data_IF_086486390453
#
_entry.id   IF_086486390453
#
_cell.length_a   1.000
_cell.length_b   1.000
_cell.length_c   1.000
_cell.angle_alpha   90.00
_cell.angle_beta   90.00
_cell.angle_gamma   90.00
#
_symmetry.space_group_name_H-M   'P 1'
#
loop_
_entity.id
_entity.type
_entity.pdbx_description
1 polymer ?
#
# COMPACT_ATOMS: atom_id res chain seq x y z
N UNK A 1 23.24 -11.60 12.35
CA UNK A 1 21.40 -11.70 11.45
C UNK A 1 21.06 -10.26 10.59
N UNK A 2 20.44 -10.62 9.79
CA UNK A 2 19.49 -9.63 8.34
C UNK A 2 18.59 -9.12 9.16
N UNK A 3 17.90 -7.81 9.45
CA UNK A 3 16.72 -7.29 9.54
C UNK A 3 16.09 -6.76 8.64
N UNK A 4 15.01 -7.16 8.82
CA UNK A 4 14.17 -6.54 7.30
C UNK A 4 12.53 -6.37 7.40
N UNK A 5 12.56 -5.15 7.88
CA UNK A 5 11.44 -4.43 8.51
C UNK A 5 10.17 -4.77 7.86
N UNK A 6 10.43 -4.87 6.44
CA UNK A 6 9.12 -5.65 5.33
C UNK A 6 8.74 -6.43 6.16
N UNK A 7 9.27 -7.73 6.56
CA UNK A 7 8.95 -8.81 7.48
C UNK A 7 8.68 -8.98 8.73
N UNK A 8 9.61 -8.08 9.26
CA UNK A 8 9.30 -7.98 10.62
C UNK A 8 8.82 -6.73 11.15
N UNK A 9 8.44 -6.02 10.75
CA UNK A 9 7.57 -5.04 10.91
C UNK A 9 5.84 -5.16 11.19
N UNK A 10 5.02 -4.12 11.84
CA UNK A 10 3.80 -4.09 12.96
C UNK A 10 3.01 -4.33 10.73
N UNK A 11 2.08 -4.65 11.05
CA UNK A 11 0.95 -4.55 9.70
C UNK A 11 -0.03 -3.47 10.23
N UNK A 12 0.08 -3.14 9.04
CA UNK A 12 -0.95 -1.77 8.89
C UNK A 12 -2.83 -2.30 8.20
N UNK A 13 -3.48 -2.63 9.23
CA UNK A 13 -5.00 -2.22 8.61
C UNK A 13 -5.61 -1.45 8.00
N UNK A 14 -6.07 -1.48 6.67
CA UNK A 14 -6.97 -0.77 5.71
C UNK A 14 -8.15 -1.37 6.27
N UNK A 15 -8.73 -0.46 6.61
CA UNK A 15 -10.63 -0.67 7.17
C UNK A 15 -11.33 -0.54 6.40
N UNK A 16 -11.98 -1.59 5.99
CA UNK A 16 -13.36 -1.86 4.85
C UNK A 16 -14.51 -1.86 5.51
N UNK A 17 -15.44 -1.68 4.71
CA UNK A 17 -17.07 -1.94 5.31
C UNK A 17 -17.62 -2.79 4.06
N UNK A 18 -18.17 -4.08 5.26
CA UNK A 18 -19.32 -4.70 3.60
C UNK A 18 -20.90 -4.35 3.74
N UNK A 19 -21.38 -3.66 2.55
CA UNK A 19 -22.59 -3.27 2.65
C UNK A 19 -23.26 -4.08 1.77
N UNK A 20 -22.59 -5.16 1.20
CA UNK A 20 -23.77 -5.72 0.47
C UNK A 20 -23.85 -7.43 1.32
N UNK A 21 -24.60 -8.32 0.60
CA UNK A 21 -24.66 -10.50 0.80
C UNK A 21 -23.73 -10.62 -0.03
N UNK A 22 -22.62 -10.79 0.13
CA UNK A 22 -21.17 -11.66 -0.58
C UNK A 22 -21.23 -12.60 -0.20
N UNK A 23 -20.98 -13.84 -1.38
CA UNK A 23 -20.93 -15.28 -0.80
C UNK A 23 -19.27 -15.35 -0.17
N UNK A 24 -18.51 -16.41 0.74
CA UNK A 24 -17.32 -16.56 0.87
C UNK A 24 -16.81 -16.85 0.26
N UNK A 25 -17.12 -16.94 -0.76
CA UNK A 25 -15.81 -17.23 -2.15
C UNK A 25 -15.69 -16.04 -3.08
N UNK A 26 -16.83 -14.83 -2.86
CA UNK A 26 -16.14 -13.38 -3.41
C UNK A 26 -15.77 -12.71 -2.12
N UNK A 27 -15.69 -12.53 -1.12
CA UNK A 27 -15.02 -12.24 0.03
C UNK A 27 -13.51 -12.26 -0.27
N UNK A 28 -13.61 -13.95 -0.74
CA UNK A 28 -12.21 -14.19 -0.34
C UNK A 28 -11.57 -13.64 -1.93
N UNK A 29 -12.01 -13.46 -2.84
CA UNK A 29 -11.58 -13.06 -4.36
C UNK A 29 -11.51 -11.05 -3.80
N UNK A 30 -12.28 -10.29 -3.11
CA UNK A 30 -11.85 -9.62 -2.54
C UNK A 30 -10.63 -9.29 -1.89
N UNK A 31 -10.27 -10.22 -0.62
CA UNK A 31 -9.07 -10.33 -0.56
C UNK A 31 -7.75 -10.41 -1.10
N UNK A 32 -8.31 -11.48 -1.74
CA UNK A 32 -7.03 -12.16 -3.03
C UNK A 32 -6.84 -10.84 -3.97
N UNK A 33 -7.71 -9.86 -4.70
CA UNK A 33 -7.59 -9.14 -5.24
C UNK A 33 -6.78 -7.76 -4.47
N UNK A 34 -7.28 -7.58 -3.40
CA UNK A 34 -6.74 -6.38 -2.24
C UNK A 34 -5.17 -7.19 -2.17
N UNK A 35 -4.81 -7.98 -1.72
CA UNK A 35 -3.48 -8.61 -2.00
C UNK A 35 -2.61 -8.86 -2.80
N UNK A 36 -2.98 -8.72 -4.06
CA UNK A 36 -2.16 -8.44 -5.01
C UNK A 36 -1.70 -6.99 -5.23
N UNK A 37 -2.20 -6.46 -5.05
CA UNK A 37 -1.94 -4.79 -4.66
C UNK A 37 -1.22 -4.70 -3.54
N UNK A 38 -1.47 -5.07 -2.69
CA UNK A 38 -0.60 -5.13 -1.13
C UNK A 38 1.02 -6.01 -1.33
N UNK A 39 1.38 -6.35 -2.45
CA UNK A 39 2.12 -7.22 -2.76
C UNK A 39 3.36 -6.50 -4.06
N UNK A 40 2.39 -5.15 -4.48
CA UNK A 40 2.94 -4.70 -5.80
C UNK A 40 4.70 -4.02 -5.07
N UNK A 41 4.90 -3.62 -3.69
CA UNK A 41 6.07 -3.21 -3.56
C UNK A 41 6.88 -4.17 -2.63
N UNK A 42 6.34 -5.40 -1.89
CA UNK A 42 7.26 -6.27 -1.41
C UNK A 42 6.52 -7.79 -1.61
N UNK A 43 7.07 -8.80 -1.51
CA UNK A 43 6.46 -9.85 -1.22
C UNK A 43 6.12 -10.07 -0.15
N UNK A 44 6.47 -9.31 1.26
CA UNK A 44 5.84 -9.44 2.34
C UNK A 44 4.87 -8.14 2.46
N UNK A 45 3.47 -8.04 2.51
CA UNK A 45 2.77 -6.89 2.34
C UNK A 45 2.57 -6.62 4.10
N UNK A 46 2.99 -5.18 4.27
CA UNK A 46 2.87 -4.49 5.50
C UNK A 46 1.31 -4.05 5.20
N UNK A 47 0.20 -4.26 4.21
CA UNK A 47 -1.10 -4.03 4.58
C UNK A 47 -1.86 -4.83 4.45
N UNK A 48 -2.76 -4.88 5.42
CA UNK A 48 -3.61 -6.07 5.22
C UNK A 48 -5.23 -5.35 5.30
N UNK A 49 -6.23 -6.02 4.28
CA UNK A 49 -7.89 -5.31 4.59
C UNK A 49 -8.53 -6.08 5.26
N UNK A 50 -8.82 -5.12 6.52
CA UNK A 50 -9.96 -5.65 7.39
C UNK A 50 -11.29 -5.21 6.82
N UNK A 51 -12.20 -6.10 6.77
CA UNK A 51 -13.65 -5.75 6.17
C UNK A 51 -14.39 -5.89 7.40
N UNK A 52 -15.30 -5.38 8.10
CA UNK A 52 -16.13 -4.81 8.90
C UNK A 52 -17.33 -5.37 8.79
N UNK A 53 -18.60 -6.10 8.78
CA UNK A 53 -19.27 -6.57 8.41
C UNK A 53 -20.95 -5.41 8.69
N UNK A 54 -21.61 -4.56 7.50
CA UNK A 54 -22.00 -3.41 8.18
C UNK A 54 -23.22 -4.09 6.96
N UNK A 55 -23.59 -5.28 6.71
CA UNK A 55 -24.81 -5.14 5.52
C UNK A 55 -25.63 -4.59 5.69
N UNK A 56 -26.05 -4.23 7.29
CA UNK A 56 -27.58 -3.33 7.75
C UNK A 56 -27.50 -1.67 6.64
N UNK A 57 -26.21 -1.68 6.49
CA UNK A 57 -25.92 0.01 6.01
C UNK A 57 -26.01 -0.48 4.54
N UNK A 58 -26.45 -1.77 4.03
CA UNK A 58 -26.68 -1.46 2.29
C UNK A 58 -28.16 -0.48 1.86
N UNK A 59 -28.65 0.44 2.46
CA UNK A 59 -29.83 1.42 2.24
C UNK A 59 -29.22 2.47 2.00
N UNK A 60 -28.13 2.89 2.95
CA UNK A 60 -27.20 4.31 3.28
C UNK A 60 -26.67 4.54 1.81
N UNK A 61 -26.67 5.86 1.60
CA UNK A 61 -25.65 6.29 0.68
C UNK A 61 -24.62 6.69 1.26
N UNK A 62 -23.18 6.66 0.72
CA UNK A 62 -21.69 6.90 1.00
C UNK A 62 -21.70 8.22 1.97
N UNK A 63 -22.17 9.15 1.48
CA UNK A 63 -22.75 10.07 2.60
C UNK A 63 -23.19 9.82 3.83
N UNK A 64 -24.40 9.11 4.19
CA UNK A 64 -25.01 8.77 5.46
C UNK A 64 -23.63 7.56 6.27
N UNK A 65 -23.10 6.79 5.39
CA UNK A 65 -22.29 5.89 5.81
C UNK A 65 -21.12 6.70 5.90
N UNK A 66 -20.57 7.49 5.54
CA UNK A 66 -19.50 8.68 6.19
C UNK A 66 -20.12 8.91 7.28
N UNK A 67 -21.24 10.03 7.99
CA UNK A 67 -21.68 10.41 9.25
C UNK A 67 -21.90 9.41 10.20
N UNK A 68 -22.24 8.22 9.72
CA UNK A 68 -22.17 6.70 10.28
C UNK A 68 -20.89 6.48 10.74
N UNK A 69 -19.84 6.74 10.33
CA UNK A 69 -18.21 5.83 11.02
C UNK A 69 -17.90 7.24 11.58
N UNK A 70 -16.81 6.56 12.59
CA UNK A 70 -16.34 6.84 13.81
C UNK A 70 -15.12 7.67 12.61
N UNK A 71 -14.41 8.93 12.76
CA UNK A 71 -13.63 9.84 12.33
C UNK A 71 -12.66 10.14 13.07
N UNK A 72 -12.89 10.01 14.46
CA UNK A 72 -12.02 10.57 15.93
C UNK A 72 -10.90 10.16 16.02
N UNK A 73 -9.53 10.83 16.60
CA UNK A 73 -8.27 10.62 16.85
C UNK A 73 -8.19 9.49 17.92
N UNK A 74 -9.43 9.19 18.60
CA UNK A 74 -9.22 8.52 19.47
C UNK A 74 -9.55 6.99 19.56
N UNK A 75 -9.92 6.74 18.26
CA UNK A 75 -10.48 4.90 18.10
C UNK A 75 -9.41 5.04 16.18
N UNK A 76 -8.61 3.92 16.38
CA UNK A 76 -8.34 3.61 14.81
C UNK A 76 -9.65 4.02 13.69
N UNK A 77 -9.58 5.41 13.39
CA UNK A 77 -11.00 5.32 12.46
C UNK A 77 -10.84 4.75 11.20
N UNK A 78 -11.99 4.24 10.68
CA UNK A 78 -12.09 4.11 9.09
C UNK A 78 -11.38 5.21 8.22
N UNK A 79 -10.29 5.66 8.56
CA UNK A 79 -9.71 6.68 7.13
C UNK A 79 -8.76 5.89 6.87
N UNK A 80 -8.84 5.92 4.85
CA UNK A 80 -9.81 6.62 4.22
C UNK A 80 -11.19 5.46 4.50
N UNK A 81 -12.42 5.42 4.23
CA UNK A 81 -13.50 4.59 3.90
C UNK A 81 -13.24 3.95 2.49
N UNK A 82 -13.15 2.32 3.32
CA UNK A 82 -13.39 1.68 1.70
C UNK A 82 -14.40 0.62 2.22
N UNK A 83 -15.54 1.41 1.16
CA UNK A 83 -16.88 0.10 1.11
C UNK A 83 -16.78 -0.89 0.27
N UNK A 84 -16.81 -1.45 0.52
CA UNK A 84 -17.24 -3.69 -0.07
C UNK A 84 -18.73 -3.61 -0.79
N UNK A 85 -19.34 -3.50 -2.01
CA UNK A 85 -20.39 -3.56 -2.36
C UNK A 85 -20.71 -4.66 -3.18
N UNK A 86 -21.86 -4.46 -3.42
CA UNK A 86 -22.38 -5.64 -4.19
C UNK A 86 -22.00 -6.03 -5.73
N UNK A 87 -21.50 -4.69 -6.29
CA UNK A 87 -20.65 -4.95 -7.37
C UNK A 87 -19.22 -4.81 -7.77
N UNK A 88 -18.64 -4.83 -6.12
CA UNK A 88 -17.24 -5.63 -5.74
C UNK A 88 -16.36 -6.33 -6.25
N UNK A 89 -17.65 -8.16 -6.71
CA UNK A 89 -16.79 -8.82 -7.06
C UNK A 89 -17.27 -9.06 -8.63
N UNK A 90 -18.08 -8.10 -9.31
CA UNK A 90 -18.31 -8.17 -10.68
C UNK A 90 -17.21 -7.08 -11.39
N UNK A 91 -16.51 -6.21 -11.00
CA UNK A 91 -15.85 -5.27 -11.53
C UNK A 91 -14.33 -5.24 -10.59
N UNK A 92 -14.26 -6.39 -9.47
CA UNK A 92 -13.03 -6.15 -8.78
C UNK A 92 -12.67 -5.20 -8.14
N UNK A 93 -13.67 -3.46 -7.57
CA UNK A 93 -13.02 -2.61 -7.39
C UNK A 93 -14.16 -2.30 -5.99
N UNK A 94 -13.82 -1.22 -5.24
CA UNK A 94 -14.35 -0.55 -3.77
C UNK A 94 -14.39 0.86 -3.94
N UNK A 95 -15.24 1.32 -2.99
CA UNK A 95 -14.96 2.67 -3.59
C UNK A 95 -14.28 2.97 -2.28
N UNK A 96 -13.37 4.20 -2.16
CA UNK A 96 -12.94 4.45 -1.81
C UNK A 96 -12.89 5.85 -1.31
N UNK A 97 -13.25 6.38 -0.11
CA UNK A 97 -13.90 7.99 0.21
C UNK A 97 -12.40 8.47 1.22
N UNK A 98 -11.92 9.69 0.54
CA UNK A 98 -11.14 10.28 1.49
C UNK A 98 -11.68 11.33 2.37
N UNK A 99 -12.91 12.16 1.96
CA UNK A 99 -12.65 13.24 3.09
C UNK A 99 -14.52 13.64 2.31
N UNK A 100 -15.33 14.45 2.75
CA UNK A 100 -16.40 15.33 2.67
C UNK A 100 -15.64 16.61 2.36
N UNK A 101 -16.23 17.30 1.74
CA UNK A 101 -15.67 18.64 0.81
C UNK A 101 -15.97 19.94 2.26
N UNK A 102 -15.06 21.03 2.13
CA UNK A 102 -14.96 21.46 3.06
C UNK A 102 -15.69 22.82 1.97
N UNK A 103 -15.73 24.55 3.62
CA UNK A 103 -15.97 25.60 3.09
C UNK A 103 -14.68 26.10 1.65
N UNK A 104 -13.52 25.87 1.84
CA UNK A 104 -12.56 26.06 1.17
C UNK A 104 -12.60 25.47 -0.47
N UNK A 105 -13.19 23.86 -0.26
CA UNK A 105 -13.43 23.43 -1.49
C UNK A 105 -14.33 24.21 -2.96
N UNK A 106 -15.57 24.46 -2.22
CA UNK A 106 -16.70 25.54 -2.41
C UNK A 106 -16.32 26.85 -3.30
N UNK A 107 -15.44 27.60 -2.39
CA UNK A 107 -14.79 28.89 -2.45
C UNK A 107 -13.89 28.26 -3.77
N UNK A 108 -13.49 27.55 -3.62
CA UNK A 108 -12.01 27.58 -5.60
C UNK A 108 -12.97 26.37 -6.30
N UNK A 109 -14.02 26.19 -6.15
CA UNK A 109 -15.32 25.28 -7.12
C UNK A 109 -14.61 23.83 -7.45
N UNK A 110 -13.99 23.16 -6.78
CA UNK A 110 -13.57 22.01 -6.46
C UNK A 110 -14.54 21.22 -5.91
N UNK A 111 -15.64 21.47 -5.08
CA UNK A 111 -16.72 21.11 -4.57
C UNK A 111 -18.07 21.79 -4.93
N UNK A 112 -19.22 21.10 -5.25
CA UNK A 112 -20.65 21.88 -5.48
C UNK A 112 -21.20 22.34 -4.25
N UNK A 113 -20.82 21.44 -3.32
CA UNK A 113 -21.49 22.05 -1.45
C UNK A 113 -20.50 21.05 -0.61
N UNK A 114 -20.86 21.63 0.52
CA UNK A 114 -20.30 20.81 1.98
C UNK A 114 -21.01 19.51 1.97
N UNK A 115 -21.53 19.09 1.55
CA UNK A 115 -22.44 17.32 1.29
C UNK A 115 -21.28 16.52 0.28
N UNK A 116 -20.64 17.33 -0.45
CA UNK A 116 -19.83 16.59 -1.69
C UNK A 116 -18.98 15.55 -0.89
N UNK A 117 -19.17 14.18 -1.15
CA UNK A 117 -17.78 13.09 -1.24
C UNK A 117 -16.64 13.64 -1.97
N UNK A 118 -15.44 13.30 -1.65
CA UNK A 118 -14.62 13.32 -2.59
C UNK A 118 -14.51 11.35 -2.58
N UNK A 119 -14.58 11.06 -3.44
CA UNK A 119 -14.60 9.67 -3.25
C UNK A 119 -14.21 9.03 -4.57
N UNK A 120 -13.63 7.80 -5.12
CA UNK A 120 -13.49 7.21 -6.72
C UNK A 120 -14.06 5.77 -6.20
N UNK A 121 -14.00 4.93 -7.00
CA UNK A 121 -14.33 3.72 -7.25
C UNK A 121 -13.03 3.21 -8.10
N UNK A 122 -12.13 2.43 -7.42
CA UNK A 122 -10.78 2.14 -7.27
C UNK A 122 -11.02 0.72 -7.78
N UNK A 123 -9.85 0.13 -8.61
CA UNK A 123 -9.58 -1.19 -8.60
C UNK A 123 -8.79 -1.83 -7.23
N UNK A 124 -9.33 -2.68 -6.66
CA UNK A 124 -8.93 -3.42 -4.99
C UNK A 124 -7.22 -3.35 -5.28
N UNK A 125 -6.93 -3.54 -6.15
CA UNK A 125 -5.06 -4.08 -6.36
C UNK A 125 -4.38 -2.51 -6.41
N UNK A 126 -5.65 -1.43 -6.69
CA UNK A 126 -4.87 -0.10 -6.72
C UNK A 126 -4.91 0.58 -5.66
N UNK A 127 -5.55 0.12 -4.43
CA UNK A 127 -5.91 0.58 -3.01
C UNK A 127 -4.93 0.98 -2.15
N UNK A 128 -3.81 -0.20 -2.14
CA UNK A 128 -2.36 0.15 -1.15
C UNK A 128 -1.74 1.07 -1.62
N UNK A 129 -1.62 1.20 -2.90
CA UNK A 129 -0.36 2.00 -3.81
C UNK A 129 -1.28 3.64 -3.86
N UNK A 130 -2.43 3.95 -3.89
CA UNK A 130 -2.68 5.26 -3.37
C UNK A 130 -3.19 5.74 -2.11
N UNK A 131 -3.52 4.89 -1.25
CA UNK A 131 -3.41 4.87 0.09
C UNK A 131 -2.15 5.74 0.74
N UNK A 132 -0.78 5.13 0.19
CA UNK A 132 0.49 4.88 0.72
C UNK A 132 0.56 6.53 -0.09
N UNK A 133 0.12 6.74 -1.03
CA UNK A 133 0.43 7.59 -1.78
C UNK A 133 -0.11 9.17 -1.38
N UNK A 134 -1.31 9.04 -0.82
CA UNK A 134 -2.20 10.29 -0.59
C UNK A 134 -1.90 10.37 0.70
N UNK A 135 -1.37 9.25 1.84
CA UNK A 135 -0.54 9.46 3.41
C UNK A 135 0.61 10.45 3.14
N UNK A 136 1.58 10.44 2.18
CA UNK A 136 2.79 11.01 1.98
C UNK A 136 2.54 12.17 1.34
N UNK A 137 1.04 12.51 0.92
CA UNK A 137 1.22 13.79 -0.11
C UNK A 137 1.70 13.71 -1.32
N UNK A 138 1.45 12.41 -2.00
CA UNK A 138 2.48 12.44 -3.07
C UNK A 138 1.34 12.46 -4.66
N UNK A 139 0.35 12.57 -4.22
CA UNK A 139 -0.52 12.18 -4.87
C UNK A 139 -2.16 12.76 -4.21
N UNK A 140 -3.14 13.04 -4.85
CA UNK A 140 -4.45 13.20 -3.89
C UNK A 140 -6.07 12.64 -4.46
N UNK A 141 -6.77 12.65 -3.72
CA UNK A 141 -8.05 11.95 -4.52
C UNK A 141 -8.49 12.66 -5.74
N UNK A 142 -7.89 14.23 -5.74
CA UNK A 142 -8.37 14.60 -6.91
C UNK A 142 -8.10 14.42 -8.33
N UNK A 143 -6.87 14.11 -8.22
CA UNK A 143 -6.46 13.66 -9.28
C UNK A 143 -6.66 12.49 -9.67
N UNK A 144 -6.72 11.25 -8.66
CA UNK A 144 -7.49 10.17 -9.76
C UNK A 144 -9.60 10.49 -10.31
N UNK A 145 -10.01 11.23 -9.26
CA UNK A 145 -10.92 11.56 -9.51
C UNK A 145 -10.98 12.37 -10.96
N UNK A 146 -10.42 13.34 -11.57
CA UNK A 146 -9.66 13.71 -13.04
C UNK A 146 -9.79 13.21 -13.83
N UNK A 147 -9.07 11.56 -13.32
CA UNK A 147 -8.74 10.27 -14.45
C UNK A 147 -9.62 9.90 -15.01
N UNK A 148 -10.91 9.56 -14.00
CA UNK A 148 -11.81 9.03 -14.36
C UNK A 148 -13.14 10.35 -14.64
N UNK A 149 -12.90 11.16 -15.12
CA UNK A 149 -13.51 12.26 -15.79
C UNK A 149 -14.48 13.17 -14.47
N UNK A 150 -14.22 12.77 -13.10
CA UNK A 150 -15.53 13.43 -12.83
C UNK A 150 -15.22 15.08 -12.65
N UNK A 151 -16.35 15.96 -12.96
CA UNK A 151 -16.25 16.96 -13.33
C UNK A 151 -15.89 18.30 -12.29
N UNK A 152 -15.95 19.52 -12.50
CA UNK A 152 -15.56 20.37 -11.49
C UNK A 152 -16.90 21.47 -11.69
N UNK A 153 -17.11 22.31 -10.86
CA UNK A 153 -17.09 21.34 -9.26
C UNK A 153 -17.84 19.62 -8.84
N UNK A 154 -17.35 19.70 -8.23
CA UNK A 154 -17.76 18.04 -7.91
C UNK A 154 -19.31 18.02 -7.26
N UNK A 155 -19.85 17.47 -8.21
CA UNK A 155 -21.16 17.28 -7.62
C UNK A 155 -21.23 16.32 -6.51
N UNK A 156 -22.55 16.29 -6.05
CA UNK A 156 -22.84 15.56 -4.71
C UNK A 156 -23.35 14.00 -5.50
N UNK A 157 -24.01 13.62 -6.21
CA UNK A 157 -24.33 12.71 -6.73
C UNK A 157 -22.95 11.80 -7.79
N UNK A 158 -22.60 12.71 -8.27
CA UNK A 158 -21.87 11.82 -9.17
C UNK A 158 -21.70 10.37 -9.59
N UNK A 159 -21.79 10.33 -10.62
CA UNK A 159 -21.45 8.62 -10.82
C UNK A 159 -19.98 8.13 -11.71
N UNK A 160 -19.74 6.79 -11.60
CA UNK A 160 -18.27 6.92 -12.22
C UNK A 160 -18.54 5.33 -12.83
N UNK A 161 -18.74 5.14 -14.31
CA UNK A 161 -19.22 4.31 -15.06
C UNK A 161 -17.56 3.14 -15.33
N UNK A 162 -16.50 3.53 -14.32
CA UNK A 162 -15.27 2.71 -14.85
C UNK A 162 -14.18 2.76 -13.86
N UNK A 163 -13.65 1.84 -13.16
CA UNK A 163 -12.65 1.87 -11.86
C UNK A 163 -11.46 2.53 -12.35
N UNK A 164 -11.30 3.68 -11.37
CA UNK A 164 -10.06 3.85 -11.31
C UNK A 164 -9.12 2.77 -10.95
N UNK A 165 -7.78 3.23 -12.01
CA UNK A 165 -6.81 2.02 -11.81
C UNK A 165 -5.47 2.86 -11.78
N UNK A 166 -3.96 2.68 -11.61
CA UNK A 166 -3.05 2.93 -11.79
C UNK A 166 -2.56 2.18 -12.97
N UNK A 167 -3.35 1.21 -13.48
CA UNK A 167 -2.63 0.85 -14.72
C UNK A 167 -0.99 -0.29 -14.39
N UNK A 168 -0.98 -0.44 -13.16
CA UNK A 168 0.10 -1.46 -13.09
C UNK A 168 -0.23 -2.86 -12.83
N UNK A 169 0.43 -3.84 -13.29
CA UNK A 169 0.58 -5.26 -13.02
C UNK A 169 1.22 -5.56 -11.94
N UNK A 170 0.50 -6.55 -10.66
CA UNK A 170 1.08 -6.06 -9.80
C UNK A 170 1.85 -7.27 -9.53
N UNK A 171 1.83 -8.29 -10.94
CA UNK A 171 2.34 -9.95 -10.42
C UNK A 171 3.83 -9.44 -11.67
N UNK A 172 3.69 -8.68 -12.20
CA UNK A 172 4.77 -8.39 -13.31
C UNK A 172 5.86 -7.50 -11.81
N UNK A 173 5.19 -6.35 -11.70
CA UNK A 173 5.82 -5.18 -10.84
C UNK A 173 6.31 -6.06 -9.52
N UNK A 174 5.66 -6.71 -8.89
CA UNK A 174 5.91 -6.84 -7.37
C UNK A 174 7.43 -7.02 -6.81
N UNK A 175 8.67 -6.75 -7.31
CA UNK A 175 9.76 -6.82 -7.21
C UNK A 175 10.73 -5.73 -7.60
N UNK A 176 10.08 -4.65 -8.00
CA UNK A 176 10.34 -3.39 -8.35
C UNK A 176 10.69 -2.67 -7.61
N UNK A 177 10.31 -2.39 -6.24
CA UNK A 177 10.74 -1.86 -5.22
C UNK A 177 11.93 -2.31 -4.43
N UNK A 178 13.27 -1.72 -3.93
CA UNK A 178 13.87 -2.31 -3.03
C UNK A 178 13.18 -2.35 -1.65
N UNK A 179 13.88 -3.21 -1.06
CA UNK A 179 13.97 -3.50 0.51
C UNK A 179 15.10 -2.56 1.22
N UNK A 180 14.95 -2.70 2.23
CA UNK A 180 16.26 -1.57 2.51
C UNK A 180 16.07 -3.01 4.55
N UNK A 181 17.48 -3.07 4.33
CA UNK A 181 17.83 -4.43 5.56
C UNK A 181 18.80 -3.92 6.26
N UNK A 182 18.65 -4.27 7.69
CA UNK A 182 20.06 -3.68 8.62
C UNK A 182 20.69 -5.09 8.67
N UNK A 183 22.01 -5.41 8.02
CA UNK A 183 23.25 -6.66 8.27
C UNK A 183 24.24 -6.38 8.62
N UNK A 184 24.15 -7.45 10.10
CA UNK A 184 25.38 -7.39 10.79
C UNK A 184 27.00 -7.41 9.77
N UNK A 185 27.73 -7.47 10.89
CA UNK A 185 29.36 -7.56 10.03
C UNK A 185 29.56 -9.10 9.61
N UNK A 186 29.11 -10.15 10.24
CA UNK A 186 29.05 -11.21 10.23
C UNK A 186 28.02 -11.84 8.74
N UNK A 187 27.22 -10.93 8.44
CA UNK A 187 26.43 -11.23 7.17
C UNK A 187 26.75 -10.82 6.10
N UNK A 188 27.90 -9.70 5.86
CA UNK A 188 27.85 -9.21 4.75
C UNK A 188 29.53 -8.98 4.29
N UNK A 189 29.79 -8.81 3.37
CA UNK A 189 31.12 -8.92 2.35
C UNK A 189 31.41 -6.97 1.80
N UNK A 190 32.71 -6.34 2.20
CA UNK A 190 32.64 -5.27 1.76
C UNK A 190 34.29 -5.69 0.82
N UNK A 191 34.10 -4.90 0.06
CA UNK A 191 35.12 -4.79 -1.61
C UNK A 191 35.16 -3.07 -1.60
N UNK A 192 36.25 -2.90 -1.71
CA UNK A 192 37.54 -1.76 -2.39
C UNK A 192 37.72 -1.95 -3.49
N UNK A 193 37.18 -3.03 -4.49
CA UNK A 193 37.82 -3.11 -5.97
C UNK A 193 37.08 -2.69 -6.89
N UNK A 194 37.68 -1.60 -7.84
CA UNK A 194 36.78 -0.28 -8.83
C UNK A 194 35.98 -1.47 -9.52
N UNK A 195 35.89 -2.36 -9.80
CA UNK A 195 34.79 -3.51 -10.63
C UNK A 195 33.73 -2.96 -10.22
N UNK A 196 33.51 -3.52 -8.57
CA UNK A 196 32.26 -3.56 -7.83
C UNK A 196 31.54 -2.31 -7.70
N UNK A 197 32.35 -0.91 -7.51
CA UNK A 197 32.47 -0.03 -6.92
C UNK A 197 31.89 0.91 -8.63
N UNK A 198 31.88 0.38 -9.71
CA UNK A 198 32.20 1.45 -11.10
C UNK A 198 30.47 1.51 -11.34
N UNK A 199 29.70 0.68 -10.64
CA UNK A 199 27.88 0.75 -11.31
C UNK A 199 27.62 1.90 -9.99
N UNK A 200 28.43 2.46 -9.14
CA UNK A 200 27.37 3.39 -8.44
C UNK A 200 28.12 5.56 -8.55
N UNK A 201 26.95 5.54 -8.59
CA UNK A 201 27.64 7.73 -8.62
C UNK A 201 26.88 8.22 -7.19
N UNK A 202 27.64 8.83 -6.82
CA UNK A 202 28.67 9.63 -6.69
C UNK A 202 29.72 7.87 -6.62
N UNK A 203 30.91 8.14 -6.69
CA UNK A 203 31.91 6.44 -6.57
C UNK A 203 32.52 6.63 -5.42
N UNK A 204 31.89 5.44 -4.70
CA UNK A 204 31.39 5.23 -2.89
C UNK A 204 33.25 4.12 -3.14
N UNK A 205 33.61 4.88 -1.90
CA UNK A 205 35.26 4.09 -1.65
C UNK A 205 34.81 3.18 -1.21
N UNK A 206 33.77 2.54 -1.00
CA UNK A 206 33.73 0.84 -0.30
C UNK A 206 32.05 0.58 -0.79
N UNK A 207 31.85 -0.23 -0.48
CA UNK A 207 30.60 -1.12 -1.12
C UNK A 207 30.40 -2.26 -0.52
N UNK A 208 28.70 -2.82 0.19
CA UNK A 208 28.77 -3.77 0.76
C UNK A 208 27.73 -4.85 0.35
N UNK A 209 27.68 -6.31 0.53
CA UNK A 209 26.67 -7.31 0.35
C UNK A 209 26.63 -7.85 1.04
N UNK A 210 25.13 -8.56 0.88
CA UNK A 210 25.04 -10.16 1.97
C UNK A 210 25.76 -11.12 1.35
N UNK A 211 26.50 -11.92 1.91
CA UNK A 211 27.02 -13.60 1.48
C UNK A 211 25.85 -14.04 1.09
N UNK A 212 26.25 -14.79 0.08
CA UNK A 212 25.16 -15.71 -0.77
C UNK A 212 24.39 -16.43 -0.21
N UNK A 213 24.69 -16.98 0.72
CA UNK A 213 24.10 -17.79 1.59
C UNK A 213 22.92 -16.91 2.58
N UNK A 214 23.49 -16.19 3.20
CA UNK A 214 22.51 -15.42 3.94
C UNK A 214 21.33 -14.64 3.20
N UNK A 215 22.17 -14.17 2.10
CA UNK A 215 20.55 -13.03 1.00
C UNK A 215 19.64 -14.62 0.37
N UNK A 216 20.28 -15.60 0.27
CA UNK A 216 19.28 -16.25 -0.26
C UNK A 216 18.30 -16.94 0.98
N UNK A 217 18.39 -17.24 2.20
CA UNK A 217 17.90 -17.49 3.43
C UNK A 217 17.00 -16.41 3.59
N UNK A 218 17.46 -14.86 3.32
CA UNK A 218 15.96 -13.57 2.74
C UNK A 218 15.34 -13.90 1.91
N UNK A 219 15.42 -14.45 0.77
CA UNK A 219 14.85 -13.67 -0.73
C UNK A 219 15.35 -13.36 -1.10
N UNK A 220 16.87 -12.39 -1.28
CA UNK A 220 17.19 -11.30 -1.65
C UNK A 220 18.36 -11.47 -2.09
N UNK A 221 18.79 -10.52 -3.22
CA UNK A 221 19.90 -10.55 -4.35
C UNK A 221 20.98 -10.39 -3.58
N UNK A 222 21.80 -11.14 -3.83
CA UNK A 222 23.61 -10.76 -3.14
C UNK A 222 24.19 -10.16 -4.10
N UNK A 223 23.87 -8.45 -4.00
CA UNK A 223 24.38 -7.49 -4.94
C UNK A 223 25.00 -6.53 -4.64
N UNK A 224 25.86 -6.03 -4.57
CA UNK A 224 27.08 -4.86 -4.27
C UNK A 224 25.93 -3.99 -3.92
N UNK A 225 25.81 -2.73 -2.71
CA UNK A 225 25.21 -2.05 -2.49
C UNK A 225 25.87 -1.22 -1.90
N UNK A 226 25.37 0.23 -1.75
CA UNK A 226 26.30 1.21 -0.81
C UNK A 226 25.68 1.10 0.52
N UNK A 227 26.11 1.15 1.53
CA UNK A 227 25.96 0.78 3.00
C UNK A 227 25.94 2.32 3.82
N UNK A 228 24.94 2.66 4.69
CA UNK A 228 25.10 3.70 5.88
C UNK A 228 24.90 2.94 6.76
N UNK A 229 25.59 3.27 7.78
CA UNK A 229 25.58 3.31 9.56
C UNK A 229 24.72 3.03 9.94
N UNK A 230 24.15 2.25 10.57
CA UNK A 230 23.45 1.19 11.50
C UNK A 230 23.93 2.28 13.01
N UNK A 231 23.22 3.43 13.54
CA UNK A 231 23.29 3.97 14.60
C UNK A 231 22.42 3.71 15.93
N UNK A 232 21.62 2.93 15.72
CA UNK A 232 20.87 2.04 16.81
C UNK A 232 21.40 1.43 17.34
N UNK A 233 21.43 1.40 18.65
CA UNK A 233 22.19 0.52 20.18
C UNK A 233 21.47 -0.91 19.78
N UNK A 234 20.50 -1.68 19.10
CA UNK A 234 20.13 -2.88 19.13
C UNK A 234 20.75 -3.49 18.15
N UNK A 235 21.82 -3.19 17.03
CA UNK A 235 22.66 -3.64 16.28
C UNK A 235 24.01 -3.67 16.78
N UNK A 236 25.17 -4.43 16.59
CA UNK A 236 26.47 -4.42 16.70
C UNK A 236 26.93 -3.40 15.87
N UNK A 237 28.00 -3.34 16.28
CA UNK A 237 28.92 -2.13 16.14
C UNK A 237 29.15 -2.15 14.38
N UNK A 238 29.52 -1.58 13.25
CA UNK A 238 29.95 -1.87 12.17
C UNK A 238 28.81 -2.32 11.05
N UNK A 239 26.97 -2.81 11.71
CA UNK A 239 26.40 -3.01 10.95
C UNK A 239 25.66 -1.82 10.05
N UNK A 240 25.01 -2.60 9.04
CA UNK A 240 25.13 -1.68 7.76
C UNK A 240 23.26 -1.73 7.22
N UNK A 241 23.20 -0.69 7.28
CA UNK A 241 21.44 -0.49 6.40
C UNK A 241 21.91 -0.89 4.47
N UNK A 242 21.52 -1.69 4.05
CA UNK A 242 21.50 -2.34 2.31
C UNK A 242 19.94 -1.83 1.96
N UNK A 243 20.37 -0.97 0.66
CA UNK A 243 19.06 -1.44 -0.21
C UNK A 243 19.26 -2.38 -1.22
N UNK A 244 18.56 -2.96 -1.42
CA UNK A 244 18.88 -4.75 -2.12
C UNK A 244 17.16 -5.00 -2.82
N UNK A 245 17.43 -5.33 -3.36
CA UNK A 245 16.50 -6.32 -4.47
C UNK A 245 16.11 -7.50 -3.72
N UNK A 246 14.59 -8.34 -3.81
CA UNK A 246 13.92 -9.48 -3.70
C UNK A 246 14.61 -10.50 -4.97
N UNK A 247 14.82 -11.56 -5.10
CA UNK A 247 15.09 -12.02 -5.76
C UNK A 247 13.49 -13.41 -5.92
N UNK A 248 12.77 -13.17 -7.37
CA UNK A 248 12.05 -13.77 -7.75
C UNK A 248 12.27 -15.49 -7.59
N UNK A 249 13.24 -15.67 -7.71
CA UNK A 249 13.32 -17.27 -7.81
C UNK A 249 13.47 -18.19 -6.38
N UNK A 250 13.49 -17.00 -5.29
CA UNK A 250 13.62 -17.79 -3.76
C UNK A 250 12.75 -17.05 -2.51
N UNK A 251 12.07 -15.64 -3.32
CA UNK A 251 10.96 -15.63 -2.45
C UNK A 251 9.54 -15.64 -3.28
N UNK A 252 8.48 -16.21 -2.28
CA UNK A 252 7.49 -16.70 -2.97
C UNK A 252 6.09 -15.61 -2.27
N UNK A 253 5.61 -14.61 -2.82
CA UNK A 253 4.83 -13.31 -2.39
C UNK A 253 3.65 -13.74 -1.89
N UNK A 254 3.23 -13.72 -0.40
CA UNK A 254 2.19 -14.25 0.53
C UNK A 254 1.31 -13.15 1.29
N UNK A 255 -0.03 -13.30 0.99
CA UNK A 255 -0.97 -12.17 1.54
C UNK A 255 -1.71 -12.95 2.17
N UNK A 256 -1.71 -12.51 3.82
CA UNK A 256 -2.46 -13.47 4.50
C UNK A 256 -3.82 -12.43 5.28
N UNK A 257 -5.00 -12.96 5.37
CA UNK A 257 -6.13 -12.03 6.02
C UNK A 257 -5.62 -11.54 6.91
N UNK A 258 -6.40 -10.57 7.73
CA UNK A 258 -5.83 -10.69 9.27
C UNK A 258 -6.86 -11.05 9.97
N UNK A 259 -7.00 -11.85 11.29
CA UNK A 259 -7.34 -12.31 12.12
C UNK A 259 -8.64 -11.40 12.32
N UNK A 260 -10.53 -12.00 12.65
CA UNK A 260 -11.13 -11.56 12.62
C UNK A 260 -12.08 -10.64 11.44
N UNK A 261 -10.87 -10.72 10.42
CA UNK A 261 -11.43 -10.00 8.93
C UNK A 261 -12.72 -11.01 8.75
N UNK A 262 -13.94 -10.49 7.92
CA UNK A 262 -14.39 -11.34 6.84
C UNK A 262 -13.95 -11.83 6.20
#
# INVERSE_FOLDING_TARGET
MVYNPAIDGEKVLIHAILTADLTPAQLTAVHERFGLGAMLDSPYSRHQLFITDKRSWSSLSHLEIWHETPHHDDQPGYFPIIIVDAESPNDNAVWFIDRIAEQFDIDHKTAESINTLFKVRMDLQDIVCCYVNYDIANTDIREAMDEVGVPYPTPEDFTQEKPFSLGFDPVKNRYMCPTWVTAEPDDMEESRDLKDRSNFLPLPDVVYRLKEDVARKHGLKARWSIGSDRQDDRFPQGSKILQLEYDPGHVTPSYEKPEGSL
#
